data_IF_699368992950
#
_entry.id   IF_699368992950
#
_cell.length_a   1.000
_cell.length_b   1.000
_cell.length_c   1.000
_cell.angle_alpha   90.00
_cell.angle_beta   90.00
_cell.angle_gamma   90.00
#
_symmetry.space_group_name_H-M   'P 1'
#
loop_
_entity.id
_entity.type
_entity.pdbx_description
1 polymer ?
#
# COMPACT_ATOMS: atom_id res chain seq x y z
N UNK A 1 6.36 -6.11 9.32
CA UNK A 1 6.95 -5.64 8.31
C UNK A 1 6.80 -3.65 7.73
N UNK A 2 5.76 -3.41 8.30
CA UNK A 2 5.68 -1.98 8.53
C UNK A 2 6.41 -1.01 9.54
N UNK A 3 6.64 -1.99 10.35
CA UNK A 3 7.16 -1.48 11.62
C UNK A 3 9.15 -1.38 11.63
N UNK A 4 9.43 -2.50 10.54
CA UNK A 4 10.87 -2.85 9.98
C UNK A 4 10.86 -1.63 9.25
N UNK A 5 10.74 -1.15 8.33
CA UNK A 5 10.28 0.00 7.05
C UNK A 5 10.56 1.45 7.96
N UNK A 6 9.11 1.76 9.02
CA UNK A 6 8.99 2.64 9.75
C UNK A 6 10.55 2.94 10.85
N UNK A 7 11.47 1.65 11.04
CA UNK A 7 12.10 1.72 12.31
C UNK A 7 13.57 2.25 11.16
N UNK A 8 13.98 1.60 9.88
CA UNK A 8 14.75 2.26 9.04
C UNK A 8 14.67 3.46 8.61
N UNK A 9 13.53 3.86 8.19
CA UNK A 9 13.16 5.50 8.08
C UNK A 9 13.55 6.18 9.07
N UNK A 10 13.41 5.94 10.45
CA UNK A 10 13.73 6.86 11.43
C UNK A 10 15.14 6.92 12.11
N UNK A 11 16.07 5.81 11.51
CA UNK A 11 17.36 5.70 11.89
C UNK A 11 17.80 6.32 10.31
N UNK A 12 17.04 7.07 9.80
CA UNK A 12 17.32 7.77 8.37
C UNK A 12 17.80 7.06 7.19
N UNK A 13 17.42 5.64 7.33
CA UNK A 13 18.00 4.93 5.95
C UNK A 13 16.57 4.52 5.26
N UNK A 14 16.44 4.43 3.95
CA UNK A 14 15.67 4.30 3.41
C UNK A 14 15.74 3.09 2.69
N UNK A 15 14.49 2.35 2.17
CA UNK A 15 15.03 0.81 1.58
C UNK A 15 14.09 1.27 0.31
N UNK A 16 15.11 0.66 -0.79
CA UNK A 16 14.26 0.42 -2.59
C UNK A 16 14.69 -0.55 -2.84
N UNK A 17 13.56 -1.41 -3.83
CA UNK A 17 14.43 -2.36 -4.89
C UNK A 17 15.47 -1.77 -5.76
N UNK A 18 15.98 -2.52 -6.08
CA UNK A 18 17.32 -3.21 -6.92
C UNK A 18 17.51 -3.77 -7.50
N UNK A 19 17.15 -4.62 -9.20
CA UNK A 19 16.61 -5.89 -9.13
C UNK A 19 16.22 -7.03 -8.07
N UNK A 20 16.73 -7.77 -8.13
CA UNK A 20 16.28 -8.50 -7.13
C UNK A 20 16.35 -8.65 -5.73
N UNK A 21 17.24 -7.19 -5.67
CA UNK A 21 17.54 -6.95 -4.16
C UNK A 21 16.85 -6.17 -3.62
N UNK A 22 17.38 -5.32 -2.69
CA UNK A 22 16.97 -4.10 -1.57
C UNK A 22 18.29 -3.66 -1.46
N UNK A 23 17.82 -2.34 -1.62
CA UNK A 23 18.98 -1.19 -1.51
C UNK A 23 18.68 -0.42 -0.57
N UNK A 24 19.83 0.15 0.35
CA UNK A 24 19.81 0.80 1.61
C UNK A 24 20.26 1.65 1.74
N UNK A 25 19.66 3.31 1.61
CA UNK A 25 20.60 4.34 1.49
C UNK A 25 20.66 4.58 2.81
N UNK A 26 22.13 5.00 2.95
CA UNK A 26 22.85 5.17 4.13
C UNK A 26 23.13 3.88 5.00
N UNK A 27 23.13 2.88 4.45
CA UNK A 27 23.40 2.21 5.15
C UNK A 27 25.15 1.71 6.01
N UNK A 28 25.97 2.47 5.65
CA UNK A 28 26.91 3.03 6.95
C UNK A 28 26.74 2.90 7.90
N UNK A 29 25.29 3.35 8.23
CA UNK A 29 24.73 4.30 9.60
C UNK A 29 23.88 3.36 10.27
N UNK A 30 23.36 2.33 9.38
CA UNK A 30 22.49 0.94 9.39
C UNK A 30 22.60 0.30 11.11
N UNK A 31 21.92 0.24 12.00
CA UNK A 31 22.50 -0.60 13.12
C UNK A 31 22.66 -1.55 12.55
N UNK A 32 23.39 -3.03 13.48
CA UNK A 32 23.75 -4.46 13.00
C UNK A 32 22.58 -4.97 13.38
N UNK A 33 21.56 -4.77 13.81
CA UNK A 33 19.96 -5.22 14.67
C UNK A 33 19.30 -5.12 13.12
N UNK A 34 19.23 -4.36 12.84
CA UNK A 34 18.42 -3.64 11.50
C UNK A 34 18.86 -4.28 10.11
N UNK A 35 20.17 -4.71 10.49
CA UNK A 35 20.91 -5.08 8.95
C UNK A 35 20.20 -6.53 8.97
N UNK A 36 20.77 -7.54 10.25
CA UNK A 36 19.68 -8.65 10.35
C UNK A 36 18.73 -8.79 10.10
N UNK A 37 17.55 -7.58 10.94
CA UNK A 37 16.33 -7.71 11.15
C UNK A 37 15.79 -8.17 9.11
N UNK A 38 16.19 -6.65 7.83
CA UNK A 38 16.21 -7.08 6.76
C UNK A 38 16.62 -8.40 6.76
N UNK A 39 17.81 -8.49 6.38
CA UNK A 39 18.40 -9.68 5.78
C UNK A 39 17.62 -11.25 6.10
N UNK A 40 16.97 -11.07 7.81
CA UNK A 40 15.91 -12.33 7.58
C UNK A 40 14.73 -12.19 7.30
N UNK A 41 13.97 -10.92 7.18
CA UNK A 41 12.29 -10.63 6.19
C UNK A 41 12.68 -10.40 4.50
N UNK A 42 13.92 -10.38 4.10
CA UNK A 42 14.37 -9.64 2.76
C UNK A 42 13.14 -10.09 1.93
N UNK A 43 12.73 -11.51 1.82
CA UNK A 43 11.29 -11.94 0.80
C UNK A 43 9.85 -11.04 1.21
N UNK A 44 9.90 -10.71 2.67
CA UNK A 44 8.87 -10.36 2.65
C UNK A 44 8.38 -8.69 2.38
N UNK A 45 9.61 -8.12 2.50
CA UNK A 45 10.34 -6.47 1.96
C UNK A 45 10.16 -6.43 0.63
N UNK A 46 11.04 -7.65 -0.24
CA UNK A 46 10.64 -7.48 -1.04
C UNK A 46 9.37 -7.76 -2.01
N UNK A 47 8.49 -8.53 -1.50
CA UNK A 47 6.97 -8.30 -2.01
C UNK A 47 6.56 -6.73 -1.26
N UNK A 48 6.49 -5.89 -0.09
CA UNK A 48 5.81 -5.28 -0.32
C UNK A 48 6.20 -4.16 -0.97
N UNK A 49 7.49 -4.16 -1.58
CA UNK A 49 7.97 -2.80 -2.13
C UNK A 49 7.64 -3.10 -3.42
N UNK A 50 7.74 -4.44 -3.77
CA UNK A 50 7.06 -4.49 -5.16
C UNK A 50 5.20 -4.17 -5.85
N UNK A 51 4.68 -4.28 -3.98
CA UNK A 51 3.69 -4.06 -4.03
C UNK A 51 3.10 -2.43 -4.22
N UNK A 52 4.20 -2.09 -3.67
CA UNK A 52 4.06 -0.28 -3.57
C UNK A 52 4.80 0.60 -4.46
N UNK A 53 5.38 -0.26 -5.94
CA UNK A 53 5.58 0.32 -7.10
C UNK A 53 4.30 0.09 -7.56
N UNK A 54 3.52 -1.40 -8.13
CA UNK A 54 2.25 -1.35 -8.66
C UNK A 54 1.27 -0.26 -8.15
N UNK A 55 1.50 -0.04 -6.78
CA UNK A 55 0.58 1.28 -6.98
C UNK A 55 0.92 2.28 -7.00
N UNK A 56 2.23 2.54 -7.74
CA UNK A 56 3.16 3.91 -8.12
C UNK A 56 2.52 3.91 -9.46
N UNK A 57 2.80 2.85 -10.01
CA UNK A 57 2.38 2.48 -11.61
C UNK A 57 1.06 2.47 -12.23
N UNK A 58 0.31 2.45 -11.43
CA UNK A 58 -1.02 2.60 -11.21
C UNK A 58 -1.80 4.46 -11.13
N UNK A 59 -1.31 4.53 -10.49
CA UNK A 59 -1.05 5.89 -9.93
C UNK A 59 -2.11 6.17 -9.03
N UNK A 60 -1.52 5.55 -7.55
CA UNK A 60 -2.57 4.80 -6.39
C UNK A 60 -1.18 5.40 -5.35
N UNK A 61 -2.04 5.80 -4.53
CA UNK A 61 -0.88 6.98 -2.98
C UNK A 61 -0.91 5.45 -2.32
N UNK A 62 0.39 5.47 -1.86
CA UNK A 62 1.06 4.19 -0.79
C UNK A 62 0.26 4.81 0.69
N UNK A 63 -0.67 4.98 1.34
CA UNK A 63 -0.85 5.30 2.64
C UNK A 63 0.27 4.49 3.93
N UNK A 64 0.18 3.52 4.02
CA UNK A 64 0.97 2.06 4.35
C UNK A 64 1.66 1.11 3.77
N UNK A 65 2.95 1.71 3.28
CA UNK A 65 3.90 0.81 2.56
C UNK A 65 3.01 -0.92 2.80
N UNK A 66 3.60 -1.43 1.61
CA UNK A 66 3.09 -2.98 1.80
C UNK A 66 2.13 -3.30 2.67
N UNK A 67 1.02 -2.48 2.87
CA UNK A 67 -0.30 -2.81 3.87
C UNK A 67 -1.46 -1.37 2.92
N UNK A 68 -1.24 -0.55 3.04
CA UNK A 68 -3.00 -0.12 2.14
C UNK A 68 -2.17 1.52 1.08
N UNK A 69 -3.13 1.21 0.07
CA UNK A 69 -3.10 1.71 -0.74
C UNK A 69 -4.68 2.63 -0.81
N UNK A 70 -4.53 4.02 -1.53
CA UNK A 70 -5.54 4.79 -1.31
C UNK A 70 -5.68 5.45 -2.68
N UNK A 71 -6.65 5.63 -3.31
CA UNK A 71 -6.99 6.87 -4.36
C UNK A 71 -8.52 7.10 -3.86
N UNK A 72 -8.02 9.11 -4.14
CA UNK A 72 -9.43 9.77 -4.09
C UNK A 72 -10.17 9.72 -5.17
N UNK A 73 -11.36 9.00 -5.34
CA UNK A 73 -12.36 9.28 -6.13
C UNK A 73 -13.34 10.37 -6.39
N UNK A 74 -13.17 11.22 -5.52
CA UNK A 74 -14.21 12.68 -5.14
C UNK A 74 -13.53 13.67 -4.02
N UNK A 75 -14.25 14.68 -4.24
CA UNK A 75 -13.73 15.44 -3.03
C UNK A 75 -14.57 14.67 -1.69
N UNK A 76 -15.24 14.41 -1.91
CA UNK A 76 -16.00 13.20 -0.86
C UNK A 76 -16.24 11.40 -0.55
N UNK A 77 -15.34 10.94 -1.68
CA UNK A 77 -15.43 9.56 -1.89
C UNK A 77 -14.07 9.04 -1.92
N UNK A 78 -14.21 7.95 -0.93
CA UNK A 78 -12.13 7.27 -1.57
C UNK A 78 -12.57 6.12 -1.39
N UNK A 79 -11.50 5.35 -2.37
CA UNK A 79 -11.57 4.20 -2.55
C UNK A 79 -9.85 3.34 -1.93
N UNK A 80 -9.71 2.03 -1.30
CA UNK A 80 -8.57 2.06 -0.89
C UNK A 80 -8.79 0.55 -0.71
N UNK A 81 -7.06 -0.29 -0.64
CA UNK A 81 -7.03 -1.71 -0.50
C UNK A 81 -5.78 -1.61 0.51
N UNK A 82 -6.69 -2.35 1.53
CA UNK A 82 -5.72 -2.52 2.83
C UNK A 82 -5.42 -3.97 3.46
N UNK A 83 -4.78 -4.49 4.16
CA UNK A 83 -4.60 -6.03 4.48
C UNK A 83 -4.72 -6.12 5.80
N UNK A 84 -6.16 -6.67 6.43
CA UNK A 84 -6.13 -6.98 7.69
C UNK A 84 -6.77 -7.97 8.12
N UNK A 85 -6.63 -8.29 8.90
CA UNK A 85 -6.66 -10.06 10.15
C UNK A 85 -7.09 -11.12 8.84
N UNK A 86 -5.49 -10.93 7.95
CA UNK A 86 -4.89 -12.03 7.20
C UNK A 86 -5.37 -11.93 5.29
N UNK A 87 -6.45 -10.98 5.45
CA UNK A 87 -6.93 -10.80 3.79
C UNK A 87 -6.46 -9.28 3.42
N UNK A 88 -6.42 -9.16 2.24
CA UNK A 88 -7.15 -8.00 1.50
C UNK A 88 -8.43 -7.71 1.40
N UNK A 89 -8.47 -6.52 1.31
CA UNK A 89 -9.97 -6.13 1.37
C UNK A 89 -10.06 -4.43 0.30
N UNK A 90 -10.81 -4.72 -0.98
CA UNK A 90 -10.72 -3.15 -1.59
C UNK A 90 -12.29 -2.47 -1.38
N UNK A 91 -12.06 -0.87 -0.52
CA UNK A 91 -13.19 -0.97 -0.01
C UNK A 91 -13.46 0.64 -0.95
N UNK A 92 -14.48 1.07 -1.27
CA UNK A 92 -15.05 2.57 -1.77
C UNK A 92 -16.08 3.30 -0.25
N UNK A 93 -15.99 4.02 0.39
CA UNK A 93 -16.49 4.87 1.08
C UNK A 93 -16.98 6.10 0.86
N UNK A 94 -17.96 6.57 0.85
CA UNK A 94 -18.51 7.95 0.31
C UNK A 94 -18.79 8.56 1.64
N UNK A 95 -18.49 9.94 2.23
CA UNK A 95 -18.84 10.71 3.24
C UNK A 95 -19.53 11.93 2.95
N UNK A 96 -20.86 12.65 3.41
CA UNK A 96 -21.49 14.04 3.34
C UNK A 96 -20.48 14.73 3.82
N UNK A 97 -20.42 15.66 3.52
CA UNK A 97 -19.67 17.12 4.27
C UNK A 97 -20.83 17.00 5.43
N UNK A 98 -19.47 17.50 6.16
CA UNK A 98 -20.07 17.58 7.76
C UNK A 98 -19.94 16.44 8.66
N UNK A 99 -19.94 14.81 8.00
CA UNK A 99 -20.33 13.79 8.62
C UNK A 99 -18.95 12.83 9.06
N UNK A 100 -18.87 12.74 9.68
CA UNK A 100 -17.24 11.89 10.00
C UNK A 100 -17.33 10.76 9.75
N UNK A 101 -18.59 9.82 9.53
CA UNK A 101 -19.15 8.57 9.01
C UNK A 101 -19.44 8.46 7.65
N UNK A 102 -18.76 7.29 7.15
CA UNK A 102 -19.37 7.06 5.51
C UNK A 102 -20.84 7.12 5.62
N UNK A 103 -21.57 7.65 4.62
CA UNK A 103 -23.02 7.34 4.24
C UNK A 103 -23.26 6.10 3.30
N UNK A 104 -22.22 5.62 2.38
CA UNK A 104 -21.88 4.56 1.81
C UNK A 104 -20.74 4.10 1.98
N UNK A 105 -21.15 2.63 2.10
CA UNK A 105 -19.98 1.74 1.95
C UNK A 105 -19.79 0.63 1.55
N UNK A 106 -19.10 0.07 0.38
CA UNK A 106 -18.88 -0.66 -0.80
C UNK A 106 -17.26 -1.44 -0.49
N UNK A 107 -18.05 -2.98 -0.47
CA UNK A 107 -16.57 -3.84 -0.61
C UNK A 107 -16.47 -4.15 -2.24
N UNK A 108 -15.50 -3.55 -2.69
CA UNK A 108 -15.29 -4.21 -4.16
C UNK A 108 -14.69 -5.26 -4.14
N UNK A 109 -13.45 -5.86 -3.59
CA UNK A 109 -13.12 -7.09 -3.67
C UNK A 109 -12.64 -7.19 -2.71
N UNK A 110 -12.35 -9.09 -2.03
CA UNK A 110 -11.49 -9.53 -0.92
C UNK A 110 -10.70 -10.44 -1.28
N UNK A 111 -9.78 -11.17 -0.83
CA UNK A 111 -9.37 -12.33 -0.82
C UNK A 111 -7.99 -12.37 -0.27
N UNK A 112 -7.21 -13.29 -0.22
CA UNK A 112 -6.14 -14.00 0.57
C UNK A 112 -4.79 -13.10 -0.10
N UNK A 113 -5.01 -12.74 -1.72
CA UNK A 113 -3.43 -12.54 -2.21
C UNK A 113 -3.62 -10.78 -2.46
N UNK A 114 -2.48 -10.33 -2.87
CA UNK A 114 -2.80 -8.90 -3.36
C UNK A 114 -3.31 -8.76 -4.78
N UNK A 115 -2.35 -9.46 -5.85
CA UNK A 115 -2.20 -9.47 -6.83
C UNK A 115 -4.39 -9.31 -7.63
N UNK A 116 -5.18 -10.30 -6.84
CA UNK A 116 -6.15 -10.42 -7.10
C UNK A 116 -7.04 -9.20 -6.92
N UNK A 117 -6.96 -8.69 -5.20
CA UNK A 117 -7.66 -7.76 -4.81
C UNK A 117 -7.30 -6.40 -5.32
N UNK A 118 -6.38 -6.21 -5.69
CA UNK A 118 -5.74 -5.13 -6.22
C UNK A 118 -6.07 -4.65 -7.84
N UNK A 119 -5.76 -6.18 -8.43
CA UNK A 119 -6.28 -5.92 -9.66
C UNK A 119 -7.95 -5.49 -10.11
N UNK A 120 -8.89 -5.96 -9.40
CA UNK A 120 -10.02 -5.24 -8.60
C UNK A 120 -10.27 -4.36 -8.58
N UNK A 121 -9.29 -3.17 -7.93
CA UNK A 121 -9.73 -2.36 -7.40
C UNK A 121 -8.76 -1.29 -8.72
N UNK A 122 -7.54 -1.79 -9.41
CA UNK A 122 -7.68 -0.60 -10.16
C UNK A 122 -9.16 -0.94 -11.67
N UNK A 123 -9.08 -2.11 -11.76
CA UNK A 123 -10.64 -2.52 -12.88
C UNK A 123 -12.03 -1.34 -12.45
N UNK A 124 -11.89 -1.06 -10.86
CA UNK A 124 -12.99 -0.36 -10.13
C UNK A 124 -12.42 0.88 -10.64
N UNK A 125 -11.69 1.40 -10.12
CA UNK A 125 -10.64 2.70 -10.43
C UNK A 125 -10.84 3.28 -11.88
N UNK A 126 -10.69 2.18 -13.01
CA UNK A 126 -10.64 2.29 -14.72
C UNK A 126 -12.41 3.12 -14.67
N UNK A 127 -13.16 2.27 -14.30
CA UNK A 127 -14.74 2.17 -14.61
C UNK A 127 -15.39 3.22 -13.97
N UNK A 128 -14.46 3.81 -13.36
CA UNK A 128 -15.17 4.83 -11.93
C UNK A 128 -15.04 6.30 -13.07
N UNK A 129 -13.37 6.15 -13.63
CA UNK A 129 -13.15 7.42 -14.34
C UNK A 129 -13.74 7.23 -15.78
N UNK A 130 -13.52 6.89 -16.76
CA UNK A 130 -14.44 6.60 -17.75
C UNK A 130 -16.09 7.11 -17.58
N UNK A 131 -16.44 6.69 -16.52
CA UNK A 131 -18.02 7.07 -16.75
C UNK A 131 -18.21 8.73 -15.81
N UNK A 132 -16.87 9.27 -16.15
CA UNK A 132 -17.22 10.93 -15.70
C UNK A 132 -16.78 11.44 -17.00
N UNK A 133 -16.70 11.12 -17.60
CA UNK A 133 -16.91 11.80 -19.40
C UNK A 133 -18.12 11.67 -19.88
#
# INVERSE_FOLDING_TARGET
MIELLSRCEREGNSLSLEGDGIRVENIAQLPANLKNEITANKNELIKALNRDLLAIENCILIGIPGTLYTWTVSRFTFAYVEYVDGEWIATRETYKPGVRTATSHKVIAKGNTFEYVFNEFVGYKNFITSNKK
#
